data_IF_119475064247
#
_entry.id   IF_119475064247
#
_cell.length_a   1.000
_cell.length_b   1.000
_cell.length_c   1.000
_cell.angle_alpha   90.00
_cell.angle_beta   90.00
_cell.angle_gamma   90.00
#
_symmetry.space_group_name_H-M   'P 1'
#
loop_
_entity.id
_entity.type
_entity.pdbx_description
1 polymer ?
#
# COMPACT_ATOMS: atom_id res chain seq x y z
N UNK A 1 -21.92 1.54 9.02
CA UNK A 1 -21.13 -0.27 8.43
C UNK A 1 -21.00 -0.10 6.33
N UNK A 2 -19.86 -0.55 6.18
CA UNK A 2 -19.94 -0.94 5.20
C UNK A 2 -20.62 -1.87 4.58
N UNK A 3 -21.03 -1.95 3.45
CA UNK A 3 -21.37 -3.19 2.47
C UNK A 3 -20.11 -4.19 1.83
N UNK A 4 -20.46 -5.08 1.43
CA UNK A 4 -19.67 -6.00 0.63
C UNK A 4 -18.98 -5.19 -0.61
N UNK A 5 -20.08 -4.46 -1.62
CA UNK A 5 -19.34 -3.93 -2.45
C UNK A 5 -18.77 -2.56 -2.57
N UNK A 6 -18.30 -1.97 -1.32
CA UNK A 6 -17.69 -1.03 -0.97
C UNK A 6 -16.45 -1.84 -0.50
N UNK A 7 -16.55 -2.77 -0.06
CA UNK A 7 -15.09 -3.38 0.05
C UNK A 7 -14.32 -3.44 -0.84
N UNK A 8 -15.20 -4.52 -2.09
CA UNK A 8 -14.56 -4.93 -3.07
C UNK A 8 -13.96 -3.97 -3.93
N UNK A 9 -14.37 -2.72 -3.75
CA UNK A 9 -13.82 -1.53 -4.32
C UNK A 9 -12.68 -0.73 -3.68
N UNK A 10 -12.68 -0.88 -2.41
CA UNK A 10 -11.82 -0.78 -1.79
C UNK A 10 -10.16 -1.86 -2.42
N UNK A 11 -10.75 -3.23 -2.24
CA UNK A 11 -10.02 -4.43 -2.41
C UNK A 11 -9.00 -3.88 -3.77
N UNK A 12 -9.90 -3.83 -4.60
CA UNK A 12 -9.63 -4.02 -5.92
C UNK A 12 -8.79 -2.78 -6.47
N UNK A 13 -9.64 -1.32 -5.86
CA UNK A 13 -8.57 -0.18 -6.23
C UNK A 13 -7.17 -0.09 -5.56
N UNK A 14 -6.83 -1.06 -4.68
CA UNK A 14 -5.47 -1.28 -3.65
C UNK A 14 -4.68 -2.42 -4.55
N UNK A 15 -5.64 -3.45 -5.21
CA UNK A 15 -4.46 -4.24 -6.00
C UNK A 15 -4.21 -3.74 -7.10
N UNK A 16 -4.92 -2.92 -7.79
CA UNK A 16 -4.91 -2.15 -9.12
C UNK A 16 -3.22 -1.17 -8.83
N UNK A 17 -3.46 -0.34 -7.84
CA UNK A 17 -2.22 0.62 -7.41
C UNK A 17 -1.07 0.01 -7.01
N UNK A 18 -1.16 -0.89 -6.13
CA UNK A 18 -0.17 -2.21 -5.70
C UNK A 18 0.32 -2.39 -7.42
N UNK A 19 -0.11 -3.35 -8.06
CA UNK A 19 0.54 -3.47 -9.28
C UNK A 19 1.39 -2.77 -10.24
N UNK A 20 0.91 -1.47 -10.15
CA UNK A 20 1.69 -0.46 -11.16
C UNK A 20 2.73 0.22 -10.31
N UNK A 21 2.78 0.19 -8.80
CA UNK A 21 3.95 0.31 -7.54
C UNK A 21 5.17 -1.02 -7.95
N UNK A 22 4.41 -1.84 -8.25
CA UNK A 22 5.59 -3.15 -8.24
C UNK A 22 5.99 -3.06 -9.47
N UNK A 23 5.52 -3.04 -10.84
CA UNK A 23 5.91 -2.65 -12.36
C UNK A 23 6.83 -1.71 -12.34
N UNK A 24 6.48 -0.14 -11.57
CA UNK A 24 7.33 0.92 -11.86
C UNK A 24 8.92 0.34 -10.79
N UNK A 25 8.58 -0.27 -9.64
CA UNK A 25 9.69 -0.75 -8.86
C UNK A 25 10.82 -1.78 -9.85
N UNK A 26 10.32 -2.61 -10.31
CA UNK A 26 10.72 -3.66 -11.45
C UNK A 26 11.94 -3.01 -12.24
N UNK A 27 10.77 -1.94 -13.21
CA UNK A 27 11.71 -1.32 -14.10
C UNK A 27 12.84 -0.92 -13.83
N UNK A 28 13.00 0.03 -12.16
CA UNK A 28 14.16 0.72 -12.26
C UNK A 28 14.98 -0.17 -11.36
N UNK A 29 14.80 -1.85 -10.87
CA UNK A 29 15.90 -2.69 -10.21
C UNK A 29 16.12 -3.09 -11.89
N UNK A 30 15.32 -3.24 -12.86
CA UNK A 30 16.27 -3.61 -14.24
C UNK A 30 16.60 -3.03 -15.10
N UNK A 31 16.52 -1.32 -14.85
CA UNK A 31 16.95 -0.59 -15.97
C UNK A 31 17.79 0.74 -15.12
N UNK A 32 18.49 0.43 -14.08
CA UNK A 32 18.53 1.48 -12.86
C UNK A 32 19.63 2.81 -13.24
N UNK A 33 20.09 2.88 -14.74
CA UNK A 33 20.24 3.91 -15.31
C UNK A 33 19.17 5.11 -15.81
N UNK A 34 18.13 4.46 -15.77
CA UNK A 34 16.67 5.49 -16.09
C UNK A 34 16.31 5.58 -14.96
N UNK A 35 15.73 6.91 -15.08
CA UNK A 35 15.07 7.60 -13.82
C UNK A 35 13.41 7.22 -13.98
N UNK A 36 13.08 6.57 -12.80
CA UNK A 36 11.90 6.57 -12.78
C UNK A 36 11.63 7.00 -10.88
N UNK A 37 12.35 7.79 -10.26
CA UNK A 37 11.76 8.40 -9.36
C UNK A 37 10.29 8.92 -9.05
N UNK A 38 9.96 9.88 -9.77
CA UNK A 38 9.01 10.39 -10.04
C UNK A 38 7.80 9.78 -10.02
N UNK A 39 7.51 8.85 -10.73
CA UNK A 39 6.73 7.89 -10.95
C UNK A 39 6.30 6.66 -10.06
N UNK A 40 7.49 6.52 -9.58
CA UNK A 40 7.25 5.53 -8.22
C UNK A 40 7.07 6.14 -7.13
N UNK A 41 7.50 7.82 -6.96
CA UNK A 41 6.67 8.56 -5.66
C UNK A 41 4.95 8.61 -5.46
N UNK A 42 4.77 8.87 -7.02
CA UNK A 42 3.26 8.89 -7.00
C UNK A 42 2.83 7.58 -7.28
N UNK A 43 2.93 6.83 -7.82
CA UNK A 43 2.66 5.57 -7.30
C UNK A 43 2.73 5.11 -5.51
N UNK A 44 3.50 5.39 -5.04
CA UNK A 44 3.11 5.61 -3.71
C UNK A 44 2.70 5.92 -3.23
N UNK A 45 2.67 7.27 -3.57
CA UNK A 45 1.30 8.21 -3.37
C UNK A 45 0.08 7.36 -3.23
N UNK A 46 -0.55 7.18 -4.38
CA UNK A 46 -1.92 6.22 -4.37
C UNK A 46 -2.08 4.84 -4.13
N UNK A 47 -1.14 4.05 -3.69
CA UNK A 47 -1.15 3.19 -2.99
C UNK A 47 -1.60 3.89 -1.78
N UNK A 48 -0.78 4.38 -1.51
CA UNK A 48 -0.94 4.97 0.30
C UNK A 48 -2.19 5.13 0.37
N UNK A 49 -2.69 6.17 -0.38
CA UNK A 49 -4.50 6.86 -0.27
C UNK A 49 -5.84 5.43 -0.58
N UNK A 50 -4.92 4.37 -1.61
CA UNK A 50 -5.92 3.31 -1.08
C UNK A 50 -5.84 2.44 0.05
N UNK A 51 -4.39 2.03 0.51
CA UNK A 51 -4.01 1.34 1.62
C UNK A 51 -5.06 2.06 2.96
N UNK A 52 -5.21 3.46 2.66
CA UNK A 52 -5.74 4.14 4.08
C UNK A 52 -7.34 3.72 3.77
N UNK A 53 -7.73 3.53 2.94
CA UNK A 53 -9.25 3.13 2.72
C UNK A 53 -9.45 1.91 3.06
N UNK A 54 -8.16 0.79 2.73
CA UNK A 54 -8.80 -0.27 3.23
C UNK A 54 -8.53 -0.66 4.93
N UNK A 55 -7.50 0.29 5.08
CA UNK A 55 -7.08 -0.31 6.52
C UNK A 55 -8.51 0.11 7.56
N UNK A 56 -9.33 0.62 7.41
CA UNK A 56 -10.95 1.27 7.81
C UNK A 56 -11.48 0.08 7.80
N UNK A 57 -11.38 -1.01 7.04
CA UNK A 57 -12.19 -2.35 7.17
C UNK A 57 -11.89 -2.94 8.41
N UNK A 58 -10.50 -2.89 9.19
CA UNK A 58 -10.00 -3.78 9.94
C UNK A 58 -9.26 -3.06 11.05
N UNK A 59 -8.94 -3.57 12.13
CA UNK A 59 -8.65 -3.21 13.77
C UNK A 59 -7.15 -2.75 13.83
N UNK A 60 -7.08 -1.60 13.34
CA UNK A 60 -5.51 -1.00 13.45
C UNK A 60 -4.52 -0.99 14.72
N UNK A 61 -5.34 -1.04 15.54
CA UNK A 61 -4.67 -1.71 17.39
C UNK A 61 -3.80 -3.36 16.68
N UNK A 62 -4.53 -4.38 16.25
CA UNK A 62 -4.43 -6.01 16.22
C UNK A 62 -3.28 -5.68 14.95
N UNK A 63 -3.09 -4.67 13.60
CA UNK A 63 -2.20 -4.74 12.88
C UNK A 63 -1.19 -4.58 13.14
N UNK A 64 -1.08 -2.87 14.11
CA UNK A 64 0.38 -2.34 14.75
C UNK A 64 1.32 -3.57 15.84
N UNK A 65 0.10 -4.12 16.18
CA UNK A 65 0.84 -5.02 17.14
C UNK A 65 1.79 -6.00 16.55
N UNK A 66 1.14 -6.97 15.49
CA UNK A 66 1.24 -8.06 14.23
C UNK A 66 3.03 -7.37 14.22
N UNK A 67 2.83 -6.03 13.77
CA UNK A 67 4.66 -4.81 13.30
C UNK A 67 5.21 -5.30 14.45
N UNK A 68 4.65 -4.98 15.39
CA UNK A 68 5.80 -4.73 16.22
C UNK A 68 6.85 -6.20 16.60
N UNK A 69 5.43 -7.18 16.77
CA UNK A 69 6.03 -8.42 17.23
C UNK A 69 6.75 -8.91 15.53
N UNK A 70 6.19 -8.62 14.58
CA UNK A 70 6.98 -8.93 13.43
C UNK A 70 8.38 -8.33 13.22
N UNK A 71 7.99 -7.52 13.03
CA UNK A 71 9.23 -6.44 12.55
C UNK A 71 9.97 -5.16 13.31
N UNK A 72 9.46 -5.61 14.75
CA UNK A 72 10.03 -4.42 15.41
C UNK A 72 9.93 -2.99 15.84
N UNK A 73 8.62 -2.31 14.37
CA UNK A 73 8.45 -1.30 14.32
C UNK A 73 7.31 -0.73 15.25
N UNK A 74 7.43 0.92 15.44
CA UNK A 74 6.43 1.18 16.34
C UNK A 74 5.13 1.38 15.86
N UNK A 75 4.13 1.17 16.95
CA UNK A 75 2.87 1.89 16.65
C UNK A 75 2.29 2.98 15.83
N UNK A 76 3.41 3.63 15.94
CA UNK A 76 2.79 5.17 14.79
C UNK A 76 3.26 5.07 13.46
N UNK A 77 3.89 3.81 13.12
CA UNK A 77 4.30 3.62 11.64
C UNK A 77 3.16 3.26 11.00
N UNK A 78 1.89 2.59 11.45
CA UNK A 78 0.45 2.76 10.50
C UNK A 78 -0.25 3.91 10.86
#
# INVERSE_FOLDING_TARGET
MHNNEDWKHDANKLTEEMLELASELVKQYNKPHKDYHSKIQDEIADVSYRLNNMIEWYDTKAMAQRMVDKWGVDEDVI
#
